data_IF_326466460686
#
_entry.id   IF_326466460686
#
_cell.length_a   1.000
_cell.length_b   1.000
_cell.length_c   1.000
_cell.angle_alpha   90.00
_cell.angle_beta   90.00
_cell.angle_gamma   90.00
#
_symmetry.space_group_name_H-M   'P 1'
#
loop_
_entity.id
_entity.type
_entity.pdbx_description
1 polymer ?
#
# COMPACT_ATOMS: atom_id res chain seq x y z
N UNK A 1 -41.82 -9.94 49.36
CA UNK A 1 -40.27 -10.35 48.99
C UNK A 1 -40.50 -11.99 48.75
N UNK A 2 -40.40 -12.88 47.15
CA UNK A 2 -40.31 -13.66 47.03
C UNK A 2 -38.08 -13.93 46.94
N UNK A 3 -37.86 -14.93 47.33
CA UNK A 3 -36.58 -15.82 47.37
C UNK A 3 -35.97 -16.18 45.61
N UNK A 4 -35.33 -16.26 45.42
CA UNK A 4 -34.41 -16.09 43.97
C UNK A 4 -34.10 -17.67 43.87
N UNK A 5 -34.37 -18.30 42.60
CA UNK A 5 -34.46 -19.96 42.59
C UNK A 5 -33.20 -20.49 42.48
N UNK A 6 -33.02 -21.84 42.59
CA UNK A 6 -31.40 -22.40 42.86
C UNK A 6 -30.59 -22.63 41.41
N UNK A 7 -31.41 -21.93 39.71
CA UNK A 7 -30.98 -22.09 38.67
C UNK A 7 -29.31 -21.36 38.42
N UNK A 8 -29.75 -19.90 39.60
CA UNK A 8 -28.51 -18.95 38.97
C UNK A 8 -26.94 -19.55 39.84
N UNK A 9 -27.10 -20.68 40.91
CA UNK A 9 -25.81 -21.24 41.42
C UNK A 9 -24.99 -22.15 40.07
N UNK A 10 -25.56 -23.28 39.46
CA UNK A 10 -25.20 -23.91 37.93
C UNK A 10 -24.74 -22.79 37.31
N UNK A 11 -24.87 -22.24 37.04
CA UNK A 11 -24.44 -21.03 35.89
C UNK A 11 -23.04 -20.41 36.89
N UNK A 12 -23.32 -20.08 37.64
CA UNK A 12 -22.00 -19.36 38.38
C UNK A 12 -20.98 -20.08 38.88
N UNK A 13 -21.56 -21.69 38.98
CA UNK A 13 -20.43 -22.70 39.10
C UNK A 13 -19.62 -23.14 37.78
N UNK A 14 -20.06 -23.39 36.69
CA UNK A 14 -19.39 -23.38 35.04
C UNK A 14 -19.29 -22.29 34.73
N UNK A 15 -19.31 -21.14 34.87
CA UNK A 15 -18.31 -20.31 35.15
C UNK A 15 -17.57 -20.33 35.69
N UNK A 16 -17.25 -20.27 36.81
CA UNK A 16 -16.01 -20.42 37.37
C UNK A 16 -14.72 -21.46 37.09
N UNK A 17 -15.63 -22.66 37.04
CA UNK A 17 -14.69 -23.85 36.17
C UNK A 17 -14.12 -23.44 34.90
N UNK A 18 -14.82 -22.81 34.40
CA UNK A 18 -14.21 -22.29 32.57
C UNK A 18 -13.23 -21.33 32.94
N UNK A 19 -13.00 -20.55 34.21
CA UNK A 19 -11.96 -19.92 34.21
C UNK A 19 -10.66 -20.49 35.20
N UNK A 20 -10.67 -21.22 35.79
CA UNK A 20 -9.63 -21.61 36.50
C UNK A 20 -8.63 -22.82 35.19
N UNK A 21 -9.73 -23.64 34.64
CA UNK A 21 -9.36 -24.23 33.51
C UNK A 21 -8.20 -23.20 32.68
N UNK A 22 -8.74 -22.02 32.45
CA UNK A 22 -7.82 -21.22 31.75
C UNK A 22 -6.65 -20.90 32.19
N UNK A 23 -6.53 -20.80 33.78
CA UNK A 23 -5.49 -20.38 34.15
C UNK A 23 -4.33 -22.17 34.35
N UNK A 24 -5.42 -23.03 34.45
CA UNK A 24 -4.16 -24.07 34.34
C UNK A 24 -3.30 -24.45 32.90
N UNK A 25 -4.12 -24.04 32.04
CA UNK A 25 -3.34 -24.02 30.61
C UNK A 25 -2.82 -22.67 30.38
N UNK A 26 -2.84 -21.96 30.90
CA UNK A 26 -1.45 -20.74 31.03
C UNK A 26 -0.40 -20.91 31.96
N UNK A 27 -0.55 -22.13 32.97
CA UNK A 27 1.05 -22.83 33.76
C UNK A 27 1.83 -23.49 32.73
N UNK A 28 1.12 -24.33 31.54
CA UNK A 28 2.07 -25.31 30.79
C UNK A 28 2.81 -24.89 29.41
N UNK A 29 2.24 -23.59 28.97
CA UNK A 29 3.22 -23.07 28.05
C UNK A 29 3.75 -22.32 28.56
N UNK A 30 4.99 -21.27 27.54
CA UNK A 30 6.11 -20.82 28.26
C UNK A 30 6.20 -19.39 27.86
N UNK A 31 6.29 -18.68 28.78
CA UNK A 31 5.43 -17.62 29.15
C UNK A 31 6.14 -16.34 27.80
N UNK A 32 6.88 -16.58 27.12
CA UNK A 32 6.43 -15.74 25.55
C UNK A 32 5.81 -16.35 24.54
N UNK A 33 5.06 -16.92 24.27
CA UNK A 33 4.97 -17.60 22.94
C UNK A 33 2.52 -16.83 23.08
N UNK A 34 2.27 -17.17 24.45
CA UNK A 34 0.75 -16.57 24.26
C UNK A 34 0.56 -15.09 23.81
N UNK A 35 1.89 -14.29 24.77
CA UNK A 35 1.56 -12.74 24.20
C UNK A 35 1.60 -12.47 22.75
N UNK A 36 2.93 -13.05 22.43
CA UNK A 36 3.10 -12.90 20.83
C UNK A 36 1.73 -13.06 19.45
N UNK A 37 0.49 -13.99 19.93
CA UNK A 37 -0.05 -14.23 19.02
C UNK A 37 -1.27 -13.28 19.39
N UNK A 38 -1.68 -12.91 20.85
CA UNK A 38 -3.06 -11.69 21.05
C UNK A 38 -1.97 -10.19 20.81
N UNK A 39 -0.96 -10.06 20.92
CA UNK A 39 -0.29 -8.77 19.89
C UNK A 39 -0.74 -8.80 18.23
N UNK A 40 -0.30 -9.98 17.97
CA UNK A 40 -0.17 -10.14 16.64
C UNK A 40 -1.60 -9.69 15.89
N UNK A 41 -3.16 -10.06 16.14
CA UNK A 41 -4.29 -9.79 15.95
C UNK A 41 -4.59 -7.74 15.98
N UNK A 42 -3.88 -7.72 16.85
CA UNK A 42 -4.29 -6.11 17.41
C UNK A 42 -3.51 -5.55 16.82
N UNK A 43 -1.75 -6.21 16.38
CA UNK A 43 -1.39 -5.11 15.54
C UNK A 43 -1.48 -4.63 13.88
N UNK A 44 -2.08 -5.59 13.82
CA UNK A 44 -2.50 -5.23 12.08
C UNK A 44 -3.53 -3.95 12.21
N UNK A 45 -4.28 -3.84 13.37
CA UNK A 45 -4.81 -2.84 13.37
C UNK A 45 -4.24 -1.11 14.01
N UNK A 46 -3.17 -1.39 14.77
CA UNK A 46 -2.45 -0.68 15.16
C UNK A 46 -0.66 -0.26 14.63
N UNK A 47 -1.14 -1.02 12.85
CA UNK A 47 -0.28 -0.43 12.12
C UNK A 47 -0.66 1.34 11.58
N UNK A 48 -1.99 1.36 11.99
CA UNK A 48 -2.48 3.00 11.94
C UNK A 48 -2.19 3.93 13.56
N UNK A 49 -1.59 3.38 14.29
CA UNK A 49 -1.45 4.86 15.68
C UNK A 49 0.21 4.99 15.25
N UNK A 50 1.09 4.16 15.20
CA UNK A 50 2.18 5.00 15.66
C UNK A 50 3.41 5.43 15.16
N UNK A 51 3.40 6.33 13.97
CA UNK A 51 4.22 7.05 12.97
C UNK A 51 3.42 8.21 12.80
N UNK A 52 4.02 9.43 13.42
CA UNK A 52 3.48 11.00 12.84
C UNK A 52 3.72 11.60 11.30
N UNK A 53 5.08 10.45 10.88
CA UNK A 53 5.82 10.72 9.35
C UNK A 53 5.32 9.89 8.07
N UNK A 54 4.32 8.69 8.22
CA UNK A 54 3.78 7.93 6.80
C UNK A 54 2.73 7.32 6.58
N UNK A 55 1.69 8.30 7.35
CA UNK A 55 0.24 7.95 6.82
C UNK A 55 -0.03 7.78 5.30
N UNK A 56 0.66 8.20 4.58
CA UNK A 56 0.23 8.30 2.53
C UNK A 56 0.92 7.35 2.11
N UNK A 57 2.15 6.50 3.03
CA UNK A 57 2.37 5.15 2.55
C UNK A 57 2.15 3.72 3.10
N UNK A 58 0.96 4.24 4.49
CA UNK A 58 0.37 3.16 5.24
C UNK A 58 -0.97 2.76 3.93
N UNK A 59 -1.61 4.07 3.80
CA UNK A 59 -2.86 3.75 2.79
C UNK A 59 -2.23 3.08 1.29
N UNK A 60 -1.26 3.44 0.81
CA UNK A 60 -0.70 3.21 -0.28
C UNK A 60 -0.72 1.36 0.05
N UNK A 61 0.34 1.21 1.02
CA UNK A 61 0.63 -0.20 1.26
C UNK A 61 -0.39 -1.31 1.68
N UNK A 62 -1.78 -0.37 2.07
CA UNK A 62 -3.02 -1.06 1.52
C UNK A 62 -3.59 -1.75 0.65
N UNK A 63 -3.37 -0.65 -0.41
CA UNK A 63 -4.19 -0.86 -1.82
C UNK A 63 -3.05 -1.69 -2.19
N UNK A 64 -1.71 -1.49 -1.90
CA UNK A 64 -0.79 -2.92 -2.69
C UNK A 64 -0.87 -4.29 -2.18
N UNK A 65 -1.20 -4.45 -1.11
CA UNK A 65 -1.31 -5.85 -0.15
C UNK A 65 -3.09 -6.25 -0.59
N UNK A 66 -3.77 -5.21 -0.92
CA UNK A 66 -5.00 -6.14 -1.64
C UNK A 66 -5.23 -6.56 -2.90
N UNK A 67 -4.21 -5.93 -4.07
CA UNK A 67 -3.91 -5.99 -5.13
C UNK A 67 -3.90 -7.55 -5.36
N UNK A 68 -2.73 -7.67 -4.90
CA UNK A 68 -2.49 -9.19 -5.40
C UNK A 68 -2.90 -10.46 -5.10
N UNK A 69 -3.50 -10.59 -3.65
CA UNK A 69 -4.54 -11.40 -3.53
C UNK A 69 -5.91 -11.77 -3.78
N UNK A 70 -6.77 -10.18 -4.38
CA UNK A 70 -8.14 -10.22 -5.06
C UNK A 70 -7.63 -10.80 -6.55
N UNK A 71 -5.96 -10.44 -7.32
CA UNK A 71 -5.88 -9.99 -8.57
C UNK A 71 -5.44 -12.06 -8.82
N UNK A 72 -5.00 -12.73 -8.02
CA UNK A 72 -4.33 -14.14 -8.08
C UNK A 72 -6.27 -14.76 -8.09
N UNK A 73 -6.88 -14.29 -6.73
CA UNK A 73 -8.40 -14.55 -6.43
C UNK A 73 -9.24 -15.01 -8.30
N UNK A 74 -9.01 -13.59 -8.15
CA UNK A 74 -10.24 -13.32 -9.50
C UNK A 74 -9.99 -14.15 -10.93
N UNK A 75 -8.49 -13.98 -11.38
CA UNK A 75 -7.49 -14.26 -12.28
C UNK A 75 -8.18 -15.71 -12.56
N UNK A 76 -6.97 -16.32 -11.27
CA UNK A 76 -7.65 -17.94 -11.27
C UNK A 76 -9.05 -18.51 -11.32
N UNK A 77 -9.81 -17.87 -10.67
CA UNK A 77 -11.28 -18.37 -10.26
C UNK A 77 -11.73 -19.06 -11.76
N UNK A 78 -11.09 -18.20 -13.04
CA UNK A 78 -11.64 -18.52 -14.45
C UNK A 78 -11.17 -20.03 -14.43
N UNK A 79 -9.71 -20.15 -14.22
CA UNK A 79 -9.58 -21.55 -14.87
C UNK A 79 -9.77 -22.38 -13.85
N UNK A 80 -10.53 -22.35 -13.02
CA UNK A 80 -11.07 -23.59 -11.81
C UNK A 80 -12.57 -24.03 -11.91
N UNK A 81 -12.35 -24.95 -12.81
CA UNK A 81 -14.01 -25.57 -13.56
C UNK A 81 -15.25 -25.70 -12.48
N UNK A 82 -14.47 -26.09 -11.02
CA UNK A 82 -15.50 -26.38 -9.87
C UNK A 82 -16.41 -24.29 -9.91
N UNK A 83 -15.43 -23.36 -10.30
CA UNK A 83 -16.23 -22.08 -9.91
C UNK A 83 -16.70 -22.17 -10.86
N UNK A 84 -16.96 -22.42 -12.24
CA UNK A 84 -17.91 -22.18 -13.65
C UNK A 84 -19.30 -22.52 -12.69
N UNK A 85 -19.99 -22.92 -13.03
CA UNK A 85 -21.28 -22.93 -12.43
C UNK A 85 -21.85 -21.62 -11.71
N UNK A 86 -20.76 -21.44 -10.21
CA UNK A 86 -20.79 -20.45 -9.41
C UNK A 86 -20.46 -18.83 -10.37
N UNK A 87 -19.90 -19.03 -10.95
CA UNK A 87 -19.47 -17.72 -11.79
C UNK A 87 -20.38 -17.15 -13.33
N UNK A 88 -21.20 -18.30 -13.48
CA UNK A 88 -21.88 -18.25 -14.54
C UNK A 88 -23.55 -17.65 -14.19
N UNK A 89 -23.27 -18.23 -13.26
CA UNK A 89 -24.74 -17.60 -11.75
C UNK A 89 -24.41 -16.16 -11.99
N UNK A 90 -23.49 -15.59 -11.51
CA UNK A 90 -23.47 -14.71 -11.48
C UNK A 90 -23.72 -13.52 -12.50
N UNK A 91 -23.60 -14.21 -13.66
CA UNK A 91 -24.55 -13.09 -14.71
C UNK A 91 -26.03 -13.01 -14.83
N UNK A 92 -26.71 -14.02 -14.43
CA UNK A 92 -28.05 -14.05 -14.39
C UNK A 92 -28.65 -13.88 -13.56
N UNK A 93 -28.53 -13.72 -12.44
CA UNK A 93 -28.99 -12.47 -11.48
C UNK A 93 -27.89 -11.15 -12.61
N UNK A 94 -29.10 -9.96 -12.05
CA UNK A 94 -27.84 -9.06 -12.53
C UNK A 94 -27.36 -8.30 -11.56
N UNK A 95 -26.01 -9.26 -10.72
CA UNK A 95 -24.86 -9.01 -9.65
C UNK A 95 -24.09 -8.10 -10.43
N UNK A 96 -23.72 -7.36 -8.93
CA UNK A 96 -22.76 -6.53 -9.41
C UNK A 96 -21.00 -7.32 -9.30
N UNK A 97 -21.35 -8.32 -9.52
CA UNK A 97 -19.97 -8.61 -8.96
C UNK A 97 -19.36 -9.28 -10.62
N UNK A 98 -19.90 -9.39 -11.77
CA UNK A 98 -18.90 -9.33 -13.20
C UNK A 98 -18.60 -7.74 -13.49
N UNK A 99 -19.28 -7.20 -13.43
CA UNK A 99 -18.68 -5.29 -13.59
C UNK A 99 -17.57 -4.95 -12.62
N UNK A 100 -17.77 -5.43 -10.82
CA UNK A 100 -17.33 -5.25 -10.08
C UNK A 100 -15.34 -6.17 -10.25
N UNK A 101 -15.68 -7.31 -10.80
CA UNK A 101 -14.38 -7.88 -10.56
C UNK A 101 -13.78 -7.21 -11.95
N UNK A 102 -14.25 -6.54 -13.13
CA UNK A 102 -13.68 -6.15 -14.41
C UNK A 102 -12.80 -4.49 -13.38
N UNK A 103 -14.02 -3.86 -13.19
CA UNK A 103 -13.74 -2.73 -12.61
C UNK A 103 -12.43 -2.08 -11.10
N UNK A 104 -12.54 -3.38 -11.00
CA UNK A 104 -11.97 -3.27 -9.43
C UNK A 104 -10.02 -3.60 -9.92
N UNK A 105 -9.84 -3.77 -11.00
CA UNK A 105 -8.65 -3.72 -11.85
C UNK A 105 -8.36 -2.31 -11.94
N UNK A 106 -8.92 -1.43 -12.01
CA UNK A 106 -8.60 0.06 -12.58
C UNK A 106 -9.07 0.92 -11.28
N UNK A 107 -9.98 0.19 -10.07
CA UNK A 107 -10.15 1.20 -8.87
C UNK A 107 -8.96 1.05 -8.32
N UNK A 108 -8.21 -0.32 -7.91
CA UNK A 108 -6.73 -0.03 -7.67
C UNK A 108 -5.54 0.76 -8.42
N UNK A 109 -5.54 0.67 -9.86
CA UNK A 109 -4.88 1.72 -10.54
C UNK A 109 -4.91 3.07 -10.44
N UNK A 110 -6.18 3.46 -10.27
CA UNK A 110 -6.67 4.74 -9.75
C UNK A 110 -6.06 5.23 -8.46
N UNK A 111 -6.24 4.01 -7.40
CA UNK A 111 -5.94 4.27 -5.77
C UNK A 111 -4.38 4.44 -5.95
N UNK A 112 -3.72 3.73 -6.72
CA UNK A 112 -2.07 3.96 -6.48
C UNK A 112 -1.46 5.16 -7.54
N UNK A 113 -2.34 5.42 -8.70
CA UNK A 113 -2.05 6.83 -8.95
C UNK A 113 -2.04 8.01 -8.04
N UNK A 114 -3.04 8.07 -7.09
CA UNK A 114 -3.34 9.28 -6.40
C UNK A 114 -2.79 9.00 -5.09
N UNK A 115 -2.26 7.71 -4.65
CA UNK A 115 -1.17 7.45 -3.75
C UNK A 115 0.42 7.81 -4.25
N UNK A 116 0.62 7.64 -5.35
CA UNK A 116 2.08 8.34 -5.95
C UNK A 116 2.07 9.83 -5.91
N UNK A 117 0.98 10.20 -6.13
CA UNK A 117 0.24 11.62 -6.65
C UNK A 117 0.82 12.41 -5.25
N UNK A 118 -0.13 11.50 -4.08
CA UNK A 118 0.34 12.31 -2.90
C UNK A 118 1.53 12.38 -1.98
N UNK A 119 2.07 11.02 -2.52
CA UNK A 119 3.62 10.89 -1.48
C UNK A 119 4.57 12.16 -2.84
N UNK A 120 4.48 11.54 -3.57
CA UNK A 120 5.17 12.85 -4.40
C UNK A 120 4.99 14.08 -4.21
N UNK A 121 3.85 14.81 -4.15
CA UNK A 121 3.39 16.03 -3.31
C UNK A 121 3.69 16.40 -1.84
N UNK A 122 3.72 15.66 -1.15
CA UNK A 122 3.90 15.98 0.33
C UNK A 122 5.48 15.80 0.66
N UNK A 123 6.16 14.78 -0.25
CA UNK A 123 7.76 15.21 -0.29
C UNK A 123 8.38 16.47 -1.06
N UNK A 124 7.71 16.64 -2.24
CA UNK A 124 7.99 18.09 -2.74
C UNK A 124 8.08 19.26 -2.39
N UNK A 125 6.81 19.25 -1.46
CA UNK A 125 6.51 20.36 -0.45
C UNK A 125 7.27 20.40 0.49
N UNK A 126 7.84 18.91 1.29
CA UNK A 126 8.23 19.03 2.76
C UNK A 126 10.10 19.52 2.57
N UNK A 127 10.60 19.28 1.03
CA UNK A 127 11.94 20.30 0.57
C UNK A 127 11.34 21.51 0.42
N UNK A 128 10.62 22.15 -0.27
CA UNK A 128 10.81 23.40 -1.37
C UNK A 128 10.20 24.41 -0.56
N UNK A 129 8.84 23.58 0.56
CA UNK A 129 8.71 25.08 1.93
C UNK A 129 7.94 24.20 2.77
N UNK A 130 9.59 23.90 3.86
CA UNK A 130 8.96 22.96 5.05
C UNK A 130 7.91 24.07 6.18
N UNK A 131 8.51 24.94 5.98
CA UNK A 131 7.75 25.97 7.05
C UNK A 131 5.94 26.78 6.05
N UNK A 132 5.56 26.33 5.08
CA UNK A 132 4.34 26.33 4.44
C UNK A 132 3.48 25.92 4.91
N UNK A 133 1.74 26.86 5.47
CA UNK A 133 1.08 26.39 5.97
C UNK A 133 0.53 25.25 5.07
N UNK A 134 0.68 25.26 4.32
CA UNK A 134 0.57 24.00 3.16
C UNK A 134 0.55 22.69 3.68
N UNK A 135 1.67 22.67 3.61
CA UNK A 135 2.67 21.29 4.68
C UNK A 135 2.25 20.94 6.15
N UNK A 136 2.26 22.39 6.85
CA UNK A 136 1.66 21.88 8.33
C UNK A 136 -0.21 21.39 8.00
N UNK A 137 -0.87 22.00 6.75
CA UNK A 137 -2.04 21.30 6.80
C UNK A 137 -2.10 20.06 6.43
N UNK A 138 -1.03 18.98 5.50
CA UNK A 138 -1.21 18.10 5.49
C UNK A 138 -1.09 17.02 6.80
N UNK A 139 0.25 17.62 7.50
CA UNK A 139 0.79 17.42 8.94
C UNK A 139 -0.43 17.09 9.66
N UNK A 140 -1.20 17.97 9.35
CA UNK A 140 -1.97 18.18 10.99
C UNK A 140 -3.71 17.56 10.52
N UNK A 141 -3.50 17.08 9.28
CA UNK A 141 -4.81 16.08 8.54
C UNK A 141 -5.44 14.50 9.51
N UNK A 142 -6.11 14.04 10.25
CA UNK A 142 -6.81 12.96 10.71
C UNK A 142 -5.89 11.97 9.89
N UNK A 143 -5.19 10.78 10.40
CA UNK A 143 -4.91 10.03 9.34
C UNK A 143 -6.32 9.19 8.68
N UNK A 144 -7.43 9.17 9.43
CA UNK A 144 -8.87 8.95 8.98
C UNK A 144 -9.30 9.66 7.43
N UNK A 145 -8.79 10.67 7.51
CA UNK A 145 -9.56 11.54 6.39
C UNK A 145 -8.60 11.45 4.87
N UNK A 146 -7.41 11.43 5.72
CA UNK A 146 -6.45 10.81 4.17
C UNK A 146 -6.69 9.46 3.49
N UNK A 147 -7.01 8.49 4.78
CA UNK A 147 -7.28 7.16 4.19
C UNK A 147 -8.38 7.04 3.43
N UNK A 148 -9.69 7.74 4.11
CA UNK A 148 -10.85 8.05 3.41
C UNK A 148 -10.31 8.90 2.09
N UNK A 149 -9.98 10.15 2.25
CA UNK A 149 -9.82 10.60 0.26
C UNK A 149 -9.03 9.73 -0.38
N UNK A 150 -8.29 8.82 -0.03
CA UNK A 150 -7.50 7.69 -1.05
C UNK A 150 -8.52 6.80 -0.90
N UNK A 151 -9.62 6.33 -0.28
CA UNK A 151 -10.06 5.29 -0.78
C UNK A 151 -11.43 5.76 -1.76
N UNK A 152 -11.48 7.31 -1.51
CA UNK A 152 -12.77 7.64 -2.00
C UNK A 152 -12.44 8.33 -3.50
N UNK A 153 -11.40 9.13 -3.73
CA UNK A 153 -10.40 8.97 -4.98
C UNK A 153 -10.90 8.47 -5.91
N UNK A 154 -10.75 6.97 -6.21
CA UNK A 154 -10.90 6.04 -7.23
C UNK A 154 -12.18 5.95 -7.40
N UNK A 155 -12.99 6.13 -6.25
CA UNK A 155 -14.30 5.89 -7.01
C UNK A 155 -15.05 6.51 -7.68
N UNK A 156 -14.67 7.91 -7.78
CA UNK A 156 -14.79 9.10 -8.82
C UNK A 156 -14.24 8.66 -10.65
N UNK A 157 -13.00 8.71 -10.49
CA UNK A 157 -12.31 7.64 -11.82
C UNK A 157 -13.44 6.25 -12.06
N UNK A 158 -13.36 5.72 -11.46
CA UNK A 158 -14.50 3.87 -11.68
C UNK A 158 -16.18 4.31 -12.01
N UNK A 159 -16.35 5.66 -11.88
CA UNK A 159 -18.08 5.87 -11.55
C UNK A 159 -18.42 5.55 -12.83
N UNK A 160 -17.49 5.98 -13.77
CA UNK A 160 -17.54 6.24 -15.24
C UNK A 160 -18.01 4.45 -15.94
N UNK A 161 -16.68 3.38 -15.40
CA UNK A 161 -17.18 2.27 -15.59
C UNK A 161 -18.68 1.44 -15.15
N UNK A 162 -19.27 1.79 -14.15
CA UNK A 162 -20.46 1.58 -13.80
C UNK A 162 -21.34 2.15 -14.30
N UNK A 163 -21.84 3.20 -14.20
CA UNK A 163 -22.70 4.33 -14.81
C UNK A 163 -22.91 4.08 -16.26
N UNK A 164 -21.65 4.24 -17.34
CA UNK A 164 -22.24 4.69 -18.26
C UNK A 164 -21.16 3.30 -19.48
N UNK A 165 -20.88 2.26 -19.02
CA UNK A 165 -20.69 1.12 -20.06
C UNK A 165 -21.31 -0.13 -20.11
N UNK A 166 -21.33 -0.67 -20.58
CA UNK A 166 -21.94 -2.09 -20.97
C UNK A 166 -21.51 -3.57 -19.71
N UNK A 167 -22.46 -3.86 -18.95
CA UNK A 167 -22.07 -4.69 -17.95
C UNK A 167 -21.02 -5.66 -18.51
N UNK A 168 -19.97 -5.95 -17.91
CA UNK A 168 -19.03 -6.89 -18.27
C UNK A 168 -19.97 -8.36 -17.78
N UNK A 169 -19.37 -9.66 -18.54
CA UNK A 169 -20.28 -10.59 -18.63
C UNK A 169 -18.58 -11.87 -18.44
N UNK A 170 -19.49 -13.32 -17.79
CA UNK A 170 -18.46 -14.10 -17.81
C UNK A 170 -19.25 -15.12 -18.83
N UNK A 171 -18.13 -15.51 -19.90
CA UNK A 171 -18.59 -16.26 -20.96
C UNK A 171 -17.81 -17.60 -21.09
N UNK A 172 -17.99 -18.95 -21.48
CA UNK A 172 -17.25 -19.90 -21.23
C UNK A 172 -16.73 -20.37 -22.68
N UNK A 173 -15.76 -20.59 -22.83
CA UNK A 173 -14.77 -20.64 -24.58
C UNK A 173 -14.78 -21.82 -24.36
N UNK A 174 -14.69 -22.49 -25.36
CA UNK A 174 -15.44 -23.69 -25.92
C UNK A 174 -13.62 -24.00 -26.27
N UNK A 175 -12.99 -23.10 -26.88
CA UNK A 175 -11.40 -23.22 -28.14
C UNK A 175 -10.14 -23.45 -26.86
N UNK A 176 -10.61 -22.91 -25.69
CA UNK A 176 -9.80 -23.06 -24.15
C UNK A 176 -9.91 -23.80 -22.76
N UNK A 177 -11.27 -24.20 -22.93
CA UNK A 177 -12.14 -24.90 -21.58
C UNK A 177 -11.94 -24.07 -20.65
N UNK A 178 -12.12 -23.00 -21.05
CA UNK A 178 -11.62 -21.69 -20.01
C UNK A 178 -12.81 -20.67 -19.89
N UNK A 179 -13.25 -20.16 -18.35
CA UNK A 179 -14.19 -18.93 -18.28
C UNK A 179 -13.55 -18.14 -19.07
N UNK A 180 -13.79 -16.97 -19.54
CA UNK A 180 -13.53 -15.61 -19.73
C UNK A 180 -14.24 -14.20 -19.47
N UNK A 181 -13.36 -13.39 -19.34
CA UNK A 181 -14.83 -12.02 -18.93
C UNK A 181 -14.67 -11.15 -20.59
N UNK A 182 -15.50 -11.33 -20.47
CA UNK A 182 -16.48 -10.42 -21.87
C UNK A 182 -16.93 -9.25 -21.51
N UNK A 183 -16.56 -8.13 -22.31
CA UNK A 183 -16.47 -6.78 -22.04
C UNK A 183 -16.41 -5.89 -23.57
N UNK A 184 -17.42 -5.27 -24.25
CA UNK A 184 -17.02 -4.84 -25.64
C UNK A 184 -15.64 -3.98 -25.91
N UNK A 185 -15.43 -4.20 -27.33
CA UNK A 185 -14.08 -3.56 -27.24
C UNK A 185 -14.07 -1.92 -27.34
N UNK A 186 -15.06 -1.37 -27.42
CA UNK A 186 -15.50 -0.05 -27.50
C UNK A 186 -14.79 0.65 -25.80
N UNK A 187 -15.72 -0.20 -24.88
CA UNK A 187 -15.59 0.05 -23.71
C UNK A 187 -14.06 -0.17 -23.18
N UNK A 188 -12.94 -1.19 -23.43
CA UNK A 188 -11.79 -1.54 -23.32
C UNK A 188 -11.30 -0.29 -23.64
N UNK A 189 -11.49 0.14 -25.18
CA UNK A 189 -10.78 1.28 -25.71
C UNK A 189 -10.63 2.89 -24.84
N UNK A 190 -12.05 2.78 -24.31
CA UNK A 190 -12.17 3.80 -23.35
C UNK A 190 -11.31 4.06 -22.15
N UNK A 191 -11.40 2.59 -22.03
CA UNK A 191 -10.82 2.46 -19.84
C UNK A 191 -9.41 2.31 -20.32
N UNK A 192 -8.86 2.33 -21.45
CA UNK A 192 -7.37 1.79 -21.98
C UNK A 192 -6.99 3.74 -21.70
N UNK A 193 -7.52 4.49 -22.84
CA UNK A 193 -7.67 5.84 -23.09
C UNK A 193 -7.77 6.32 -21.36
N UNK A 194 -8.39 6.47 -20.43
CA UNK A 194 -8.87 6.95 -19.49
C UNK A 194 -7.64 6.63 -18.40
N UNK A 195 -7.28 5.19 -17.99
CA UNK A 195 -5.87 4.99 -17.65
C UNK A 195 -4.76 5.60 -18.04
N UNK A 196 -4.97 5.54 -19.23
CA UNK A 196 -3.50 6.63 -20.04
C UNK A 196 -3.60 7.58 -19.56
N UNK A 197 -4.73 8.30 -19.92
CA UNK A 197 -4.55 9.91 -19.43
C UNK A 197 -4.44 10.35 -17.68
N UNK A 198 -5.12 9.34 -16.62
CA UNK A 198 -4.45 9.09 -15.35
C UNK A 198 -3.19 8.88 -15.04
N UNK A 199 -2.65 8.12 -15.39
CA UNK A 199 -1.08 7.36 -15.40
C UNK A 199 -0.42 8.48 -16.48
N UNK A 200 -0.71 9.12 -17.28
CA UNK A 200 0.69 10.55 -17.58
C UNK A 200 0.19 11.74 -17.55
N UNK A 201 -0.93 11.90 -17.02
CA UNK A 201 -1.16 13.28 -15.63
C UNK A 201 -0.23 12.92 -14.33
N UNK A 202 0.20 11.90 -13.97
CA UNK A 202 0.77 11.70 -12.46
C UNK A 202 1.90 11.37 -12.91
N UNK A 203 1.96 10.76 -14.09
CA UNK A 203 3.73 10.96 -13.97
C UNK A 203 4.42 12.66 -14.92
N UNK A 204 3.50 13.14 -15.52
CA UNK A 204 4.11 14.35 -15.79
C UNK A 204 4.04 15.11 -14.24
N UNK A 205 3.26 15.33 -13.54
CA UNK A 205 3.29 15.82 -12.04
C UNK A 205 4.63 15.24 -11.32
N UNK A 206 4.73 14.01 -11.49
CA UNK A 206 6.12 13.39 -10.73
C UNK A 206 7.14 14.15 -11.37
N UNK A 207 7.47 14.11 -12.50
CA UNK A 207 8.69 14.60 -13.44
C UNK A 207 8.69 16.26 -12.78
N UNK A 208 7.61 16.62 -12.46
CA UNK A 208 7.64 18.21 -12.11
C UNK A 208 8.00 18.15 -10.94
N UNK A 209 7.58 17.11 -9.93
CA UNK A 209 8.13 17.51 -8.74
C UNK A 209 9.63 17.13 -7.97
N UNK A 210 9.99 16.18 -8.51
CA UNK A 210 11.26 15.39 -8.85
C UNK A 210 12.28 16.26 -9.44
N UNK A 211 12.31 17.09 -10.16
CA UNK A 211 12.95 17.53 -10.66
C UNK A 211 13.37 18.85 -9.99
N UNK A 212 12.50 19.63 -10.01
CA UNK A 212 12.41 20.76 -9.19
C UNK A 212 12.98 20.12 -7.64
N UNK A 213 13.03 18.86 -6.84
CA UNK A 213 13.31 18.75 -5.51
C UNK A 213 14.90 18.51 -5.88
N UNK A 214 15.17 18.02 -6.64
CA UNK A 214 16.74 17.46 -7.56
C UNK A 214 17.82 18.94 -7.42
N UNK A 215 16.82 19.35 -8.28
CA UNK A 215 17.57 20.85 -8.11
C UNK A 215 17.40 21.48 -7.07
N UNK A 216 17.05 21.61 -6.34
CA UNK A 216 16.90 22.36 -4.73
C UNK A 216 17.59 21.62 -4.00
N UNK A 217 18.16 20.21 -3.97
CA UNK A 217 18.64 19.43 -2.87
C UNK A 217 20.46 19.67 -3.83
N UNK A 218 20.79 20.06 -4.81
CA UNK A 218 21.94 20.19 -5.77
C UNK A 218 22.49 21.12 -4.68
N UNK A 219 21.05 22.71 -4.53
CA UNK A 219 22.19 24.35 -4.28
C UNK A 219 21.79 24.38 -2.55
N UNK A 220 21.43 23.35 -2.20
CA UNK A 220 21.80 23.34 -0.51
C UNK A 220 23.10 23.52 0.02
N UNK A 221 23.42 24.34 0.85
CA UNK A 221 24.64 24.40 1.87
C UNK A 221 25.05 23.14 2.67
N UNK A 222 26.24 23.07 2.62
CA UNK A 222 26.95 21.61 2.85
C UNK A 222 26.24 21.20 4.24
N UNK A 223 26.51 22.08 5.54
CA UNK A 223 25.88 21.77 7.06
C UNK A 223 24.41 21.66 6.65
N UNK A 224 23.59 22.06 6.37
CA UNK A 224 21.96 21.95 6.06
C UNK A 224 21.82 20.68 5.17
N UNK A 225 22.43 20.32 4.25
CA UNK A 225 22.22 19.38 3.21
C UNK A 225 22.85 17.92 4.56
N UNK A 226 24.05 18.22 5.28
CA UNK A 226 24.03 16.61 5.26
C UNK A 226 23.07 16.44 6.64
N UNK A 227 22.24 16.96 7.17
CA UNK A 227 21.42 16.38 8.29
C UNK A 227 19.82 15.85 7.30
N UNK A 228 19.28 17.07 6.42
CA UNK A 228 18.43 17.02 5.38
C UNK A 228 18.81 15.39 4.78
N UNK A 229 20.12 15.08 4.25
CA UNK A 229 20.57 14.29 3.38
C UNK A 229 20.30 12.89 4.47
N UNK A 230 20.62 12.71 5.66
CA UNK A 230 20.60 11.87 6.23
C UNK A 230 18.90 10.97 6.98
N UNK A 231 18.15 12.42 7.31
CA UNK A 231 16.59 12.04 7.11
C UNK A 231 15.79 11.57 6.31
N UNK A 232 16.09 12.51 5.06
CA UNK A 232 15.15 12.56 4.02
C UNK A 232 15.44 12.00 3.28
N UNK A 233 16.81 11.70 2.65
CA UNK A 233 17.22 10.74 1.39
C UNK A 233 16.54 9.95 1.55
N UNK A 234 16.71 8.78 1.96
CA UNK A 234 16.13 7.48 1.96
C UNK A 234 14.56 7.36 1.66
N UNK A 235 13.75 8.25 2.25
CA UNK A 235 12.65 8.38 2.46
C UNK A 235 11.88 9.10 0.93
N UNK A 236 13.04 10.31 0.21
CA UNK A 236 12.83 10.57 -1.22
C UNK A 236 13.60 9.74 -2.10
N UNK A 237 14.28 8.81 -1.91
CA UNK A 237 14.34 7.69 -2.67
C UNK A 237 13.49 6.73 -2.73
N UNK A 238 12.94 6.19 -1.73
CA UNK A 238 11.87 4.94 -1.91
C UNK A 238 10.79 6.06 -2.58
N UNK A 239 10.59 7.25 -2.82
CA UNK A 239 9.31 7.78 -3.35
C UNK A 239 9.43 7.59 -4.82
N UNK A 240 10.84 7.90 -4.94
CA UNK A 240 11.16 8.47 -6.57
C UNK A 240 11.35 7.05 -6.57
N UNK A 241 11.61 5.51 -6.21
CA UNK A 241 11.57 4.27 -7.03
C UNK A 241 9.57 4.17 -7.16
N UNK A 242 9.09 4.45 -6.76
CA UNK A 242 7.28 4.29 -6.29
C UNK A 242 7.41 5.23 -7.78
N UNK A 243 7.66 6.35 -7.93
CA UNK A 243 7.46 7.28 -9.43
C UNK A 243 8.01 6.42 -10.58
N UNK A 244 9.25 5.87 -10.43
CA UNK A 244 10.27 4.97 -11.95
C UNK A 244 8.98 4.04 -12.46
N UNK A 245 8.40 2.78 -11.21
CA UNK A 245 7.23 1.93 -11.52
C UNK A 245 5.85 2.62 -12.04
N UNK A 246 5.59 3.71 -11.64
CA UNK A 246 4.76 4.20 -12.31
C UNK A 246 4.77 5.37 -13.83
N UNK A 247 6.44 5.54 -14.01
CA UNK A 247 6.73 5.58 -15.17
C UNK A 247 6.36 4.16 -16.19
N UNK A 248 6.83 3.23 -15.48
CA UNK A 248 6.69 2.06 -16.30
C UNK A 248 5.25 1.56 -16.54
N UNK A 249 4.06 1.66 -15.62
CA UNK A 249 2.83 1.76 -15.45
C UNK A 249 2.70 2.79 -16.69
N UNK A 250 2.81 3.89 -16.93
CA UNK A 250 2.56 4.87 -17.85
C UNK A 250 2.49 4.38 -19.33
N UNK A 251 4.23 3.96 -19.54
CA UNK A 251 4.15 3.29 -20.69
C UNK A 251 3.85 1.94 -20.98
N UNK A 252 3.20 1.47 -20.34
CA UNK A 252 2.42 -0.20 -20.41
C UNK A 252 0.86 0.89 -21.01
N UNK A 253 0.54 1.63 -20.66
CA UNK A 253 -1.20 2.13 -20.86
C UNK A 253 -0.95 2.93 -22.38
N UNK A 254 0.05 3.54 -22.53
CA UNK A 254 0.75 4.42 -23.73
C UNK A 254 0.30 2.91 -24.70
N UNK A 255 1.56 2.14 -24.64
CA UNK A 255 1.34 1.65 -25.60
C UNK A 255 0.32 0.08 -25.75
N UNK A 256 -0.80 0.30 -24.84
CA UNK A 256 -1.82 -0.45 -24.85
C UNK A 256 -2.85 0.22 -25.22
N UNK A 257 -3.10 1.76 -25.45
CA UNK A 257 -3.68 2.82 -26.29
C UNK A 257 -3.19 2.85 -27.56
N UNK A 258 -1.58 2.77 -28.04
CA UNK A 258 -1.04 2.55 -29.38
C UNK A 258 -1.70 1.38 -30.39
N UNK A 259 -1.44 0.26 -29.56
CA UNK A 259 -2.04 -0.74 -30.39
C UNK A 259 -3.52 -1.34 -30.41
N UNK A 260 -4.29 -0.16 -29.30
CA UNK A 260 -5.59 -0.68 -29.65
C UNK A 260 -5.91 0.61 -30.61
N UNK A 261 -5.22 1.52 -30.76
CA UNK A 261 -5.73 2.74 -32.11
C UNK A 261 -5.44 2.28 -33.48
N UNK A 262 -4.31 1.40 -33.18
CA UNK A 262 -4.14 0.67 -34.65
C UNK A 262 -4.48 -0.42 -34.87
N UNK A 263 -5.91 -1.11 -34.19
CA UNK A 263 -6.49 -2.57 -34.26
C UNK A 263 -5.66 -3.86 -34.39
N UNK A 264 -4.42 -3.58 -33.92
CA UNK A 264 -3.83 -4.80 -33.79
C UNK A 264 -4.32 -5.94 -32.31
N UNK A 265 -5.58 -6.16 -32.20
CA UNK A 265 -6.06 -6.87 -31.15
C UNK A 265 -5.01 -8.56 -30.55
N UNK A 266 -4.21 -9.00 -31.60
CA UNK A 266 -3.59 -9.93 -30.52
C UNK A 266 -2.59 -9.35 -29.77
N UNK A 267 -1.53 -8.25 -30.06
CA UNK A 267 -0.22 -7.52 -29.58
C UNK A 267 -1.40 -7.23 -28.02
N UNK A 268 -2.56 -6.63 -27.99
CA UNK A 268 -3.38 -6.15 -27.06
C UNK A 268 -3.62 -6.81 -26.39
N UNK A 269 -3.87 -8.24 -26.33
CA UNK A 269 -3.89 -8.95 -25.81
C UNK A 269 -2.90 -9.88 -25.25
N UNK A 270 -1.80 -10.06 -25.71
CA UNK A 270 -0.38 -10.33 -25.56
C UNK A 270 0.08 -9.27 -24.59
N UNK A 271 -0.17 -7.75 -24.28
CA UNK A 271 0.37 -6.99 -23.60
C UNK A 271 -0.30 -6.97 -22.21
N UNK A 272 -1.53 -7.42 -22.65
CA UNK A 272 -2.75 -7.36 -20.97
C UNK A 272 -1.92 -8.72 -20.64
N UNK A 273 -1.54 -10.11 -20.55
CA UNK A 273 -0.67 -10.93 -19.69
C UNK A 273 0.40 -10.47 -19.06
N UNK A 274 1.02 -9.44 -19.45
CA UNK A 274 2.03 -9.18 -18.81
C UNK A 274 1.74 -7.98 -17.17
N UNK A 275 0.72 -7.18 -17.83
CA UNK A 275 -0.18 -6.21 -16.69
C UNK A 275 0.03 -6.77 -15.34
N UNK A 276 -0.22 -7.94 -14.77
CA UNK A 276 -0.20 -8.30 -13.69
C UNK A 276 1.45 -8.60 -13.12
N UNK A 277 2.04 -9.09 -13.83
CA UNK A 277 3.90 -9.06 -13.83
C UNK A 277 3.97 -7.86 -13.16
N UNK A 278 3.89 -6.14 -14.10
CA UNK A 278 4.24 -5.34 -13.69
C UNK A 278 3.67 -4.38 -12.64
N UNK A 279 2.48 -4.82 -11.84
CA UNK A 279 1.73 -4.21 -11.11
C UNK A 279 1.89 -5.30 -9.92
N UNK A 280 2.28 -6.60 -10.12
CA UNK A 280 2.76 -6.94 -8.78
C UNK A 280 4.62 -6.57 -8.58
N UNK A 281 5.42 -6.41 -9.43
CA UNK A 281 6.19 -5.19 -8.75
C UNK A 281 6.22 -4.21 -8.65
N UNK A 282 5.17 -3.23 -9.17
CA UNK A 282 4.93 -2.04 -8.52
C UNK A 282 4.53 -2.46 -6.88
N UNK A 283 3.11 -3.18 -6.33
CA UNK A 283 2.95 -3.43 -5.12
C UNK A 283 3.61 -3.93 -4.09
N UNK A 284 4.49 -5.14 -4.76
CA UNK A 284 5.43 -5.71 -3.45
C UNK A 284 6.78 -4.57 -3.45
N UNK A 285 6.86 -3.39 -4.41
CA UNK A 285 8.11 -2.64 -3.83
C UNK A 285 7.87 -1.54 -2.75
N UNK A 286 6.62 -1.37 -2.27
CA UNK A 286 6.31 -0.54 -1.26
C UNK A 286 6.69 -1.03 -0.10
N UNK A 287 6.27 -2.23 0.31
CA UNK A 287 6.79 -2.41 1.69
C UNK A 287 8.00 -2.50 1.85
N UNK A 288 8.96 -3.23 0.53
CA UNK A 288 10.35 -3.44 0.52
C UNK A 288 11.27 -1.96 1.10
N UNK A 289 10.63 -0.94 0.07
CA UNK A 289 11.14 0.24 -0.11
C UNK A 289 10.82 0.96 1.69
N UNK A 290 9.34 0.47 2.49
CA UNK A 290 9.53 0.88 3.74
C UNK A 290 10.39 0.08 4.85
N UNK A 291 10.63 -0.10 3.96
CA UNK A 291 11.75 -1.40 5.32
C UNK A 291 12.86 -0.93 5.07
N UNK A 292 13.67 -0.90 3.71
CA UNK A 292 14.85 -0.17 3.27
C UNK A 292 15.09 1.27 3.89
N UNK A 293 13.76 2.20 4.54
CA UNK A 293 13.99 3.63 4.59
C UNK A 293 14.10 3.90 5.72
N UNK A 294 12.74 3.03 6.58
CA UNK A 294 12.70 3.12 8.05
C UNK A 294 13.50 1.86 9.01
N UNK A 295 14.43 2.54 9.53
CA UNK A 295 15.30 1.90 10.56
C UNK A 295 14.48 1.22 11.82
N UNK A 296 13.52 2.41 12.30
CA UNK A 296 12.53 1.77 13.30
C UNK A 296 11.30 0.51 12.65
N UNK A 297 10.94 0.74 11.24
CA UNK A 297 10.25 -0.34 10.78
C UNK A 297 10.78 -1.88 10.57
N UNK A 298 12.53 -1.58 10.55
CA UNK A 298 13.55 -2.36 10.07
C UNK A 298 13.40 -3.37 11.74
N UNK A 299 13.77 -2.82 11.99
CA UNK A 299 14.03 -3.04 14.01
C UNK A 299 12.69 -3.95 14.35
N UNK A 300 11.60 -3.11 13.56
CA UNK A 300 10.22 -3.97 14.59
C UNK A 300 10.00 -5.40 14.30
N UNK A 301 10.30 -5.28 12.33
CA UNK A 301 9.92 -6.74 11.54
C UNK A 301 11.24 -7.79 11.86
N UNK A 302 12.72 -7.11 11.44
CA UNK A 302 13.55 -8.15 11.33
C UNK A 302 14.08 -8.34 12.66
N UNK A 303 14.09 -7.40 13.67
CA UNK A 303 14.55 -7.36 15.50
C UNK A 303 16.26 -6.77 14.88
N UNK A 304 16.40 -6.23 16.34
CA UNK A 304 17.78 -5.61 16.44
C UNK A 304 18.89 -5.48 15.96
N UNK A 305 19.69 -7.37 15.88
CA UNK A 305 20.33 -7.68 15.22
C UNK A 305 20.84 -7.69 13.98
N UNK A 306 19.74 -8.10 12.94
CA UNK A 306 19.21 -8.39 11.65
C UNK A 306 19.74 -6.72 10.81
N UNK A 307 18.91 -5.52 11.76
CA UNK A 307 18.91 -4.30 11.21
C UNK A 307 20.69 -4.03 11.36
N UNK A 308 20.98 -4.22 12.28
CA UNK A 308 22.91 -3.94 13.00
C UNK A 308 23.70 -4.96 11.22
N UNK A 309 23.06 -5.62 11.17
CA UNK A 309 24.10 -6.16 9.84
C UNK A 309 23.44 -5.79 8.58
N UNK A 310 22.55 -5.45 8.21
CA UNK A 310 21.91 -4.49 6.77
C UNK A 310 22.26 -3.03 7.22
N UNK A 311 21.65 -2.47 8.26
CA UNK A 311 22.62 -1.12 8.62
C UNK A 311 23.78 -0.70 8.54
N UNK A 312 24.70 -1.47 9.06
CA UNK A 312 26.05 -1.58 8.78
C UNK A 312 26.56 -1.72 7.45
N UNK A 313 25.65 -2.54 6.52
CA UNK A 313 26.33 -2.19 5.53
C UNK A 313 25.98 -1.21 3.89
N UNK A 314 24.41 -0.37 3.87
CA UNK A 314 24.12 -0.22 3.50
C UNK A 314 24.52 1.31 3.57
N UNK A 315 24.67 1.96 5.36
CA UNK A 315 24.71 3.60 5.58
C UNK A 315 26.34 4.11 5.60
N UNK A 316 27.26 2.39 6.26
CA UNK A 316 28.30 2.76 6.69
C UNK A 316 29.25 3.39 5.03
N UNK A 317 28.80 3.44 3.80
CA UNK A 317 29.59 4.03 2.80
C UNK A 317 29.19 5.43 2.99
N UNK A 318 28.37 5.96 3.83
CA UNK A 318 28.29 7.84 3.92
C UNK A 318 29.14 8.02 5.00
N UNK A 319 30.01 8.46 4.85
CA UNK A 319 31.07 8.61 5.88
C UNK A 319 30.46 9.67 7.41
N UNK A 320 30.48 9.01 8.21
CA UNK A 320 29.90 9.25 9.20
C UNK A 320 31.12 10.77 9.49
N UNK A 321 31.28 11.90 9.32
CA UNK A 321 31.44 13.11 10.39
C UNK A 321 32.40 12.48 10.94
N UNK A 322 33.75 12.52 11.26
CA UNK A 322 34.67 12.75 12.43
C UNK A 322 34.20 13.95 13.40
N UNK A 323 33.15 14.60 14.35
CA UNK A 323 32.67 15.33 14.78
C UNK A 323 31.68 15.58 16.48
N UNK A 324 31.80 14.60 16.45
CA UNK A 324 31.11 14.37 17.92
C UNK A 324 31.65 13.34 18.74
N UNK A 325 32.99 13.41 19.41
CA UNK A 325 33.51 12.95 19.70
C UNK A 325 34.25 14.17 20.74
N UNK A 326 33.53 14.86 21.54
CA UNK A 326 34.14 15.55 23.05
C UNK A 326 33.09 16.49 23.41
N UNK A 327 31.61 16.06 23.79
CA UNK A 327 31.27 16.96 24.94
C UNK A 327 30.35 15.75 25.78
N UNK A 328 31.07 15.00 26.45
CA UNK A 328 30.43 14.30 27.53
C UNK A 328 31.65 14.26 28.92
N UNK A 329 32.11 14.99 28.78
CA UNK A 329 33.95 15.25 30.07
C UNK A 329 33.41 16.21 31.05
N UNK A 330 32.32 17.27 31.07
CA UNK A 330 32.13 18.57 31.57
C UNK A 330 30.83 18.99 32.60
N UNK A 331 30.48 17.48 33.28
CA UNK A 331 29.44 17.94 33.83
C UNK A 331 29.57 17.30 35.18
N UNK A 332 30.70 16.86 35.32
CA UNK A 332 30.72 16.21 36.21
C UNK A 332 31.48 16.00 37.87
N UNK A 333 31.60 17.40 37.26
CA UNK A 333 33.01 18.32 38.94
C UNK A 333 32.39 19.45 39.77
N UNK A 334 30.82 19.92 39.23
CA UNK A 334 30.55 21.22 40.12
C UNK A 334 29.12 20.74 40.67
N UNK A 335 29.42 19.75 41.57
CA UNK A 335 28.37 19.47 42.78
C UNK A 335 29.15 18.94 44.14
N UNK A 336 30.53 19.59 44.22
CA UNK A 336 30.94 19.49 45.69
C UNK A 336 31.70 21.01 45.76
N UNK A 337 30.29 22.02 46.16
CA UNK A 337 31.53 22.77 47.19
C UNK A 337 30.29 23.85 48.13
#
# INVERSE_FOLDING_TARGET
IPKTSPIQNEFSDAVHSHVDNRRALHRTLPEGTVRGLAQSKIECILLVRDGKENCNFHSQAVFDFFFVPYFIFNSNSMTWPSLYPFLLWTNGIRTFYPPFAYIYVFYLLYGQCYGVFLISLHRFLSIMRPHSNVIQFFDTLPRLIIFAAHVMSPLAGTSVHFFFQTPTRFVYRNATNTLQRYTETVDVSVNSAIATVTTTAVTFFGVFFYSLMFVRLRGMRSHESSRIKRRELPLIASSFFLFLFMCLLTAYFILLYLFSSVGMLSSVFELRSFYPLIECLFCYSTPWLLMLTSSETRKRVLGSRLDSLLGSTLWNRFPASPGVAHTQQTIATIDQR
#
